data_IF_025386388598
#
_entry.id   IF_025386388598
#
_cell.length_a   1.000
_cell.length_b   1.000
_cell.length_c   1.000
_cell.angle_alpha   90.00
_cell.angle_beta   90.00
_cell.angle_gamma   90.00
#
_symmetry.space_group_name_H-M   'P 1'
#
loop_
_entity.id
_entity.type
_entity.pdbx_description
1 polymer ?
#
# COMPACT_ATOMS: atom_id res chain seq x y z
N UNK A 1 61.09 40.93 -20.12
CA UNK A 1 61.05 39.31 -19.59
C UNK A 1 60.24 38.94 -18.55
N UNK A 2 58.98 38.30 -19.20
CA UNK A 2 58.08 38.02 -18.93
C UNK A 2 57.66 36.90 -19.13
N UNK A 3 58.10 35.53 -18.51
CA UNK A 3 57.53 34.05 -18.83
C UNK A 3 57.69 33.57 -17.60
N UNK A 4 56.33 33.85 -16.67
CA UNK A 4 56.14 33.37 -15.41
C UNK A 4 54.30 32.89 -15.32
N UNK A 5 53.67 33.46 -16.02
CA UNK A 5 52.11 33.54 -15.49
C UNK A 5 51.31 32.67 -16.26
N UNK A 6 52.01 31.81 -17.40
CA UNK A 6 51.22 30.77 -17.91
C UNK A 6 50.97 29.75 -17.19
N UNK A 7 51.88 29.06 -16.31
CA UNK A 7 52.04 28.15 -16.03
C UNK A 7 51.41 27.65 -14.80
N UNK A 8 51.05 28.66 -13.84
CA UNK A 8 50.21 29.12 -12.91
C UNK A 8 48.21 29.15 -13.08
N UNK A 9 48.12 29.32 -14.19
CA UNK A 9 46.84 28.95 -14.66
C UNK A 9 46.28 27.86 -15.25
N UNK A 10 47.40 27.40 -15.90
CA UNK A 10 46.64 25.98 -16.30
C UNK A 10 46.85 24.67 -15.06
N UNK A 11 47.70 25.35 -14.02
CA UNK A 11 47.67 24.65 -13.01
C UNK A 11 46.70 24.34 -12.04
N UNK A 12 46.31 25.86 -11.55
CA UNK A 12 44.80 26.21 -10.90
C UNK A 12 43.73 25.40 -11.74
N UNK A 13 43.56 25.70 -13.49
CA UNK A 13 42.79 24.78 -13.63
C UNK A 13 42.10 23.60 -13.62
N UNK A 14 43.48 22.80 -13.92
CA UNK A 14 43.31 21.36 -13.52
C UNK A 14 43.37 20.92 -11.87
N UNK A 15 43.43 21.83 -11.43
CA UNK A 15 43.28 21.35 -9.50
C UNK A 15 41.81 21.68 -9.75
N UNK A 16 41.33 22.68 -10.41
CA UNK A 16 39.99 23.05 -10.16
C UNK A 16 38.75 21.55 -10.69
N UNK A 17 39.34 21.73 -12.09
CA UNK A 17 38.35 20.56 -12.65
C UNK A 17 38.40 18.87 -11.55
N UNK A 18 39.63 18.63 -10.69
CA UNK A 18 39.89 17.65 -10.31
C UNK A 18 39.22 17.52 -8.74
N UNK A 19 38.91 19.08 -8.36
CA UNK A 19 38.57 19.19 -7.25
C UNK A 19 36.60 19.19 -7.52
N UNK A 20 36.55 19.39 -8.31
CA UNK A 20 34.90 20.18 -8.63
C UNK A 20 34.62 18.14 -8.94
N UNK A 21 35.15 17.46 -9.70
CA UNK A 21 35.31 15.90 -10.35
C UNK A 21 35.18 14.97 -9.22
N UNK A 22 35.90 15.75 -7.56
CA UNK A 22 36.18 14.86 -6.77
C UNK A 22 34.75 15.46 -5.52
N UNK A 23 34.40 16.74 -5.51
CA UNK A 23 33.38 17.16 -4.62
C UNK A 23 32.11 16.71 -5.65
N UNK A 24 32.00 16.54 -6.91
CA UNK A 24 31.01 15.63 -7.28
C UNK A 24 31.01 14.39 -7.40
N UNK A 25 31.97 13.29 -7.22
CA UNK A 25 31.62 11.68 -6.41
C UNK A 25 31.24 11.48 -5.38
N UNK A 26 32.01 12.86 -4.38
CA UNK A 26 31.91 12.90 -2.88
C UNK A 26 30.33 13.28 -2.67
N UNK A 27 29.40 14.21 -3.41
CA UNK A 27 28.22 14.25 -3.72
C UNK A 27 27.45 13.49 -4.32
N UNK A 28 27.72 12.95 -5.13
CA UNK A 28 27.35 11.80 -5.92
C UNK A 28 26.64 10.47 -4.75
N UNK A 29 28.59 10.40 -3.98
CA UNK A 29 28.14 8.86 -2.97
C UNK A 29 27.11 9.54 -1.61
N UNK A 30 27.54 10.89 -1.22
CA UNK A 30 26.82 11.17 -0.28
C UNK A 30 25.04 11.28 -0.65
N UNK A 31 24.79 11.60 -1.72
CA UNK A 31 23.08 11.91 -2.45
C UNK A 31 22.94 10.46 -2.31
N UNK A 32 23.83 9.08 -3.27
CA UNK A 32 23.31 8.04 -2.57
C UNK A 32 23.34 7.25 -1.59
N UNK A 33 24.06 7.91 -0.65
CA UNK A 33 23.83 7.28 0.81
C UNK A 33 22.82 7.85 1.53
N UNK A 34 22.23 9.63 1.38
CA UNK A 34 21.16 10.00 1.40
C UNK A 34 19.59 9.45 0.69
N UNK A 35 19.91 9.35 -0.30
CA UNK A 35 18.62 8.44 -1.08
C UNK A 35 18.40 7.22 -1.18
N UNK A 36 19.50 6.23 -1.10
CA UNK A 36 19.56 4.82 -0.47
C UNK A 36 20.06 4.43 0.73
N UNK A 37 18.92 4.10 1.62
CA UNK A 37 19.24 3.47 3.03
C UNK A 37 20.24 2.74 3.27
N UNK A 38 21.11 2.51 3.75
CA UNK A 38 22.07 1.42 4.20
C UNK A 38 22.03 0.31 3.36
N UNK A 39 22.64 0.07 2.25
CA UNK A 39 23.37 -1.15 2.04
C UNK A 39 23.92 -2.12 3.11
N UNK A 40 23.19 -2.70 3.24
CA UNK A 40 23.40 -3.69 4.05
C UNK A 40 23.56 -5.01 3.45
N UNK A 41 25.02 -5.08 3.36
CA UNK A 41 25.90 -6.51 2.71
C UNK A 41 25.57 -7.86 3.50
N UNK A 42 24.22 -8.45 3.31
CA UNK A 42 24.45 -9.31 3.89
C UNK A 42 24.62 -10.48 3.45
N UNK A 43 25.64 -11.14 3.68
CA UNK A 43 26.36 -12.59 2.84
C UNK A 43 27.54 -12.55 3.88
N UNK A 44 27.72 -13.63 3.77
CA UNK A 44 28.95 -14.82 3.89
C UNK A 44 29.94 -14.75 2.68
N UNK A 45 31.27 -15.55 2.91
CA UNK A 45 31.73 -15.66 1.29
C UNK A 45 30.76 -16.50 0.58
N UNK A 46 29.71 -16.95 0.72
CA UNK A 46 28.51 -18.08 0.29
C UNK A 46 27.58 -17.42 0.22
N UNK A 47 27.41 -16.12 -0.09
CA UNK A 47 26.06 -15.38 -0.28
C UNK A 47 24.85 -16.23 -1.61
N UNK A 48 24.19 -16.88 -0.52
CA UNK A 48 22.53 -16.78 -1.73
C UNK A 48 22.23 -16.06 -2.28
N UNK A 49 22.44 -14.60 -2.18
CA UNK A 49 21.41 -13.83 -2.65
C UNK A 49 21.68 -12.33 -1.88
N UNK A 50 22.04 -11.11 -2.99
CA UNK A 50 22.17 -9.83 -2.09
C UNK A 50 21.25 -8.74 -2.61
N UNK A 51 20.58 -7.83 -2.13
CA UNK A 51 19.61 -7.12 -1.79
C UNK A 51 20.25 -5.57 -1.60
N UNK A 52 20.01 -4.82 -2.62
CA UNK A 52 19.94 -2.98 -2.59
C UNK A 52 18.64 -2.78 -1.71
N UNK A 53 18.14 -2.41 -0.93
CA UNK A 53 17.14 -2.12 0.23
C UNK A 53 17.03 -0.22 -0.14
N UNK A 54 15.69 -0.12 -0.73
CA UNK A 54 15.70 1.38 -1.35
C UNK A 54 14.58 1.72 -0.06
N UNK A 55 14.30 2.80 0.51
CA UNK A 55 13.02 3.32 1.63
C UNK A 55 12.27 3.84 0.85
N UNK A 56 10.76 3.59 0.35
CA UNK A 56 9.83 4.14 -0.18
C UNK A 56 8.27 4.37 0.48
N UNK A 57 7.75 5.31 0.02
CA UNK A 57 6.64 5.78 0.62
C UNK A 57 5.61 4.95 1.19
N UNK A 58 5.58 3.70 0.50
CA UNK A 58 4.92 2.94 0.30
C UNK A 58 5.64 1.30 0.72
N UNK A 59 6.71 1.30 1.05
CA UNK A 59 6.91 0.07 1.75
C UNK A 59 8.62 0.24 1.27
N UNK A 60 9.32 -1.09 1.45
CA UNK A 60 10.50 -1.27 0.51
C UNK A 60 11.00 -1.74 -0.33
N UNK A 61 11.65 -0.73 -1.37
CA UNK A 61 11.88 -1.27 -2.74
C UNK A 61 12.99 -2.25 -2.43
N UNK A 62 13.02 -3.15 -3.13
CA UNK A 62 14.19 -4.46 -2.86
C UNK A 62 14.51 -4.68 -4.19
N UNK A 63 15.72 -4.30 -4.70
CA UNK A 63 16.48 -4.61 -5.61
C UNK A 63 17.36 -5.62 -5.66
N UNK A 64 17.48 -6.48 -6.15
CA UNK A 64 18.25 -7.71 -6.68
C UNK A 64 19.31 -7.53 -7.11
N UNK A 65 20.63 -7.84 -6.26
CA UNK A 65 21.83 -7.45 -7.19
C UNK A 65 22.71 -8.91 -7.86
N UNK A 66 22.13 -9.55 -6.85
CA UNK A 66 22.79 -11.08 -7.28
C UNK A 66 21.81 -12.10 -6.64
N UNK A 67 21.46 -13.05 -7.11
CA UNK A 67 20.56 -14.27 -6.84
C UNK A 67 21.20 -15.55 -7.23
N UNK A 68 21.86 -16.30 -6.70
CA UNK A 68 22.17 -17.54 -6.53
C UNK A 68 21.55 -18.73 -6.67
N UNK A 69 20.60 -17.95 -5.79
CA UNK A 69 19.87 -19.52 -5.60
C UNK A 69 18.17 -18.63 -4.56
N UNK A 70 17.10 -19.41 -5.50
CA UNK A 70 15.70 -18.35 -5.12
C UNK A 70 15.32 -18.38 -3.46
N UNK A 71 14.90 -17.45 -3.19
CA UNK A 71 14.64 -16.90 -1.99
C UNK A 71 13.22 -16.55 -2.24
N UNK A 72 12.60 -16.47 -0.55
CA UNK A 72 11.55 -16.18 -0.58
C UNK A 72 11.60 -14.58 0.52
N UNK A 73 10.45 -13.96 0.18
CA UNK A 73 10.56 -12.44 1.13
C UNK A 73 9.25 -12.87 1.13
N UNK A 74 9.22 -12.77 3.37
CA UNK A 74 7.88 -12.73 4.05
C UNK A 74 7.83 -11.36 5.09
N UNK A 75 6.49 -11.05 4.61
CA UNK A 75 6.42 -10.13 5.93
C UNK A 75 5.74 -10.78 6.99
N UNK A 76 6.14 -10.68 8.66
CA UNK A 76 5.23 -11.05 9.39
C UNK A 76 5.04 -12.80 9.32
N UNK A 77 5.84 -13.41 8.55
CA UNK A 77 5.70 -14.95 8.35
C UNK A 77 4.82 -15.24 7.46
N UNK A 78 4.30 -14.37 6.54
CA UNK A 78 3.52 -14.50 4.84
C UNK A 78 4.38 -13.78 4.25
N UNK A 79 4.54 -15.14 2.87
CA UNK A 79 5.59 -14.89 1.89
C UNK A 79 4.75 -13.53 0.75
N UNK A 80 5.19 -13.02 0.66
CA UNK A 80 4.71 -11.74 -0.15
C UNK A 80 4.98 -11.56 -1.72
N UNK A 81 6.86 -11.99 -1.79
CA UNK A 81 7.33 -12.20 -2.99
C UNK A 81 8.44 -12.86 -2.95
N UNK A 82 8.79 -13.41 -4.23
CA UNK A 82 10.29 -14.01 -3.95
C UNK A 82 11.01 -13.67 -5.43
N UNK A 83 12.34 -14.47 -5.57
CA UNK A 83 13.19 -13.80 -6.62
C UNK A 83 13.94 -15.46 -7.07
N UNK A 84 14.10 -14.74 -8.41
CA UNK A 84 15.42 -16.06 -8.96
C UNK A 84 16.24 -15.74 -9.55
N UNK A 85 17.13 -16.33 -10.03
CA UNK A 85 18.17 -15.96 -10.67
C UNK A 85 18.10 -14.94 -11.92
N UNK A 86 17.01 -15.05 -12.81
CA UNK A 86 16.97 -14.25 -14.01
C UNK A 86 15.91 -13.00 -12.93
N UNK A 87 15.85 -12.50 -11.86
CA UNK A 87 15.28 -11.54 -11.07
C UNK A 87 16.30 -10.42 -11.35
N UNK A 88 18.05 -10.45 -11.15
CA UNK A 88 18.98 -9.85 -11.52
C UNK A 88 19.10 -8.84 -11.34
N UNK A 89 19.33 -7.72 -11.12
CA UNK A 89 19.00 -5.97 -11.02
C UNK A 89 17.39 -5.95 -11.55
N UNK A 90 16.91 -6.62 -11.50
CA UNK A 90 15.37 -5.81 -11.09
C UNK A 90 14.78 -5.75 -9.48
N UNK A 91 13.73 -4.72 -9.58
CA UNK A 91 13.23 -4.22 -8.04
C UNK A 91 12.12 -4.36 -8.19
N UNK A 92 11.53 -4.50 -6.66
CA UNK A 92 10.49 -4.95 -6.28
C UNK A 92 9.46 -3.98 -5.47
N UNK A 93 8.74 -3.46 -5.31
CA UNK A 93 8.07 -2.88 -3.96
C UNK A 93 7.11 -3.95 -2.78
N UNK A 94 7.87 -3.92 -1.94
CA UNK A 94 7.11 -4.53 -0.67
C UNK A 94 6.68 -3.78 -0.15
N UNK A 95 5.15 -3.89 0.18
CA UNK A 95 3.99 -2.68 0.92
C UNK A 95 4.56 -3.37 2.26
N UNK A 96 4.79 -2.76 3.31
CA UNK A 96 5.18 -3.19 4.74
C UNK A 96 4.68 -1.57 5.46
N UNK A 97 4.41 -2.29 6.70
CA UNK A 97 3.87 -1.16 8.10
C UNK A 97 5.40 -0.84 9.07
N UNK A 98 5.13 0.11 9.52
CA UNK A 98 5.97 0.25 11.13
C UNK A 98 5.83 -1.19 11.93
N UNK A 99 6.65 -1.91 12.16
CA UNK A 99 6.50 -3.00 13.52
C UNK A 99 6.27 -4.21 12.47
N UNK A 100 6.48 -3.76 11.31
CA UNK A 100 6.32 -4.92 10.36
C UNK A 100 7.45 -6.11 10.37
N UNK A 101 7.74 -7.40 10.38
CA UNK A 101 8.80 -8.08 10.62
C UNK A 101 9.29 -8.85 9.27
N UNK A 102 9.98 -8.23 8.11
CA UNK A 102 10.63 -8.32 6.93
C UNK A 102 11.70 -9.34 7.09
N UNK A 103 11.88 -11.19 6.39
CA UNK A 103 12.16 -11.72 6.31
C UNK A 103 12.62 -12.05 5.17
N UNK A 104 13.76 -12.64 4.73
CA UNK A 104 14.60 -13.24 3.57
C UNK A 104 15.14 -14.28 3.76
N UNK A 105 14.23 -15.81 3.19
CA UNK A 105 14.89 -16.73 3.41
C UNK A 105 14.98 -17.65 2.04
N UNK A 106 15.79 -18.50 2.61
CA UNK A 106 16.55 -19.63 1.11
C UNK A 106 15.28 -20.38 0.70
N UNK A 107 14.84 -20.61 -0.95
CA UNK A 107 13.77 -21.47 -1.37
C UNK A 107 14.80 -22.86 -1.10
N UNK A 108 15.61 -23.51 -0.88
CA UNK A 108 16.33 -24.39 -0.86
C UNK A 108 15.74 -25.50 -0.23
N UNK A 109 14.07 -25.15 0.67
CA UNK A 109 13.93 -26.22 1.27
C UNK A 109 14.41 -26.60 2.86
N UNK A 110 15.59 -25.80 3.06
CA UNK A 110 16.21 -25.86 4.74
C UNK A 110 15.81 -24.89 5.15
N UNK A 111 15.01 -23.43 4.46
CA UNK A 111 13.99 -22.18 5.30
C UNK A 111 15.44 -21.73 6.02
N UNK A 112 16.51 -21.14 5.58
CA UNK A 112 17.84 -20.83 5.82
C UNK A 112 17.18 -19.55 5.96
N UNK A 113 17.37 -18.52 7.31
CA UNK A 113 16.89 -16.83 7.53
C UNK A 113 18.11 -16.49 6.45
N UNK A 114 17.74 -15.40 5.73
CA UNK A 114 19.03 -14.56 5.22
C UNK A 114 19.24 -14.02 5.61
N UNK A 115 17.94 -12.87 6.22
CA UNK A 115 17.53 -11.53 6.39
C UNK A 115 16.54 -11.53 7.34
N UNK A 116 16.88 -10.65 8.52
CA UNK A 116 14.79 -10.56 9.82
C UNK A 116 15.20 -9.16 9.98
N UNK A 117 14.54 -8.27 9.72
CA UNK A 117 14.70 -6.81 9.87
C UNK A 117 13.14 -6.53 10.32
N UNK A 118 13.23 -5.60 11.71
CA UNK A 118 12.04 -5.02 11.95
C UNK A 118 11.71 -3.93 11.37
N UNK A 119 10.66 -3.35 10.68
CA UNK A 119 10.64 -2.61 9.65
C UNK A 119 10.29 -1.04 11.46
N UNK A 120 10.61 0.01 11.43
CA UNK A 120 10.90 0.91 12.39
C UNK A 120 10.24 2.17 11.87
N UNK A 121 9.65 2.88 12.83
CA UNK A 121 9.52 4.20 12.35
C UNK A 121 10.17 5.29 11.71
N UNK A 122 11.24 4.94 11.62
CA UNK A 122 11.97 5.84 11.32
C UNK A 122 12.63 5.84 9.62
N UNK A 123 12.08 4.58 9.28
CA UNK A 123 11.95 3.88 7.88
C UNK A 123 10.81 3.88 7.20
N UNK A 124 9.89 5.97 7.55
CA UNK A 124 8.69 5.75 7.07
C UNK A 124 8.12 5.44 6.03
N UNK A 125 7.13 4.24 5.74
CA UNK A 125 7.47 2.98 5.02
C UNK A 125 5.77 3.39 5.41
N UNK A 126 5.28 3.79 3.85
CA UNK A 126 3.81 4.34 3.74
C UNK A 126 3.77 5.31 3.76
N UNK A 127 3.43 6.27 2.66
CA UNK A 127 2.65 7.54 2.85
C UNK A 127 0.97 7.05 2.82
N UNK A 128 1.12 6.40 3.89
CA UNK A 128 -0.95 6.33 4.29
C UNK A 128 -1.04 7.93 4.40
N UNK A 129 -2.62 7.27 3.67
CA UNK A 129 -3.94 8.68 4.13
C UNK A 129 -4.58 8.43 5.19
N UNK A 130 -4.47 6.63 5.79
CA UNK A 130 -5.45 6.12 6.50
C UNK A 130 -4.89 4.55 6.91
N UNK A 131 -4.49 3.67 7.88
CA UNK A 131 -4.26 2.56 8.09
C UNK A 131 -5.09 2.43 9.53
N UNK A 132 -6.14 1.43 9.16
CA UNK A 132 -7.05 0.57 9.90
C UNK A 132 -7.03 -0.71 10.16
N UNK A 133 -6.15 -1.22 10.93
CA UNK A 133 -5.85 -2.97 11.54
C UNK A 133 -6.95 -3.50 12.24
N UNK A 134 -7.86 -3.23 12.86
CA UNK A 134 -8.78 -3.62 13.75
C UNK A 134 -8.55 -4.71 14.74
N UNK A 135 -7.37 -4.17 14.97
CA UNK A 135 -6.57 -5.78 16.31
C UNK A 135 -6.83 -5.06 17.73
N UNK A 136 -7.06 -3.87 17.51
CA UNK A 136 -7.06 -3.02 19.00
C UNK A 136 -8.57 -2.44 19.55
N UNK A 137 -9.11 -4.25 19.51
CA UNK A 137 -10.21 -4.16 20.11
C UNK A 137 -10.76 -3.93 21.83
N UNK A 138 -10.33 -2.47 22.06
CA UNK A 138 -10.70 -2.45 23.76
C UNK A 138 -12.25 -2.59 24.01
N UNK A 139 -13.24 -2.25 23.30
CA UNK A 139 -14.56 -2.02 23.33
C UNK A 139 -14.46 -0.34 23.37
N UNK A 140 -13.53 0.30 22.81
CA UNK A 140 -13.37 1.53 22.62
C UNK A 140 -15.04 2.24 21.15
N UNK A 141 -15.40 2.77 21.34
CA UNK A 141 -16.09 3.19 20.52
C UNK A 141 -15.44 4.08 19.50
N UNK A 142 -13.97 4.41 19.54
CA UNK A 142 -13.18 4.37 18.12
C UNK A 142 -12.35 3.77 17.68
N UNK A 143 -12.62 3.59 16.41
CA UNK A 143 -11.37 3.06 15.43
C UNK A 143 -11.01 3.74 15.34
N UNK A 144 -8.95 3.74 15.18
CA UNK A 144 -7.90 4.09 15.57
C UNK A 144 -7.14 3.94 14.42
N UNK A 145 -6.86 5.38 13.43
CA UNK A 145 -5.69 5.14 12.72
C UNK A 145 -4.30 4.79 13.04
N UNK A 146 -3.64 3.53 12.68
CA UNK A 146 -1.92 3.52 13.01
C UNK A 146 -1.26 4.13 11.50
N UNK A 147 -1.70 5.03 10.84
CA UNK A 147 -1.01 5.76 9.99
C UNK A 147 -0.54 6.33 10.70
N UNK A 148 -0.87 7.16 11.72
CA UNK A 148 -0.43 8.33 12.49
C UNK A 148 -0.56 9.79 11.46
N UNK A 149 -1.63 9.79 10.78
CA UNK A 149 -2.45 10.93 10.41
C UNK A 149 -3.51 11.80 10.65
N UNK A 150 -3.71 10.40 12.34
CA UNK A 150 -5.10 11.10 13.02
C UNK A 150 -6.19 11.05 12.54
N UNK A 151 -6.60 10.07 11.76
CA UNK A 151 -7.52 9.84 10.73
C UNK A 151 -8.57 9.07 11.63
N UNK A 152 -8.73 9.03 12.45
CA UNK A 152 -9.37 8.06 13.70
C UNK A 152 -11.08 8.11 13.24
N UNK A 153 -11.78 6.89 13.40
CA UNK A 153 -13.57 7.12 12.80
C UNK A 153 -14.28 6.71 14.43
N UNK A 154 -15.37 7.08 14.52
CA UNK A 154 -16.42 6.93 15.29
C UNK A 154 -17.33 5.75 14.80
N UNK A 155 -17.12 4.68 15.93
CA UNK A 155 -17.88 3.85 15.54
C UNK A 155 -19.43 4.16 15.63
N UNK A 156 -20.55 3.85 15.14
CA UNK A 156 -21.88 4.32 15.03
C UNK A 156 -22.82 3.03 14.95
N UNK A 157 -24.13 2.72 15.95
CA UNK A 157 -24.72 1.77 15.79
C UNK A 157 -23.92 1.11 17.06
N UNK A 158 -23.35 -0.27 16.94
CA UNK A 158 -23.42 -1.01 17.77
C UNK A 158 -22.39 -2.04 17.30
N UNK A 159 -21.60 -1.42 16.20
CA UNK A 159 -20.19 -3.39 15.60
C UNK A 159 -19.58 -3.65 16.72
N UNK A 160 -19.38 -4.77 16.41
CA UNK A 160 -18.64 -5.72 17.87
C UNK A 160 -17.06 -5.91 17.32
N UNK A 161 -16.08 -5.69 17.91
CA UNK A 161 -14.71 -5.84 17.82
C UNK A 161 -14.94 -7.69 18.14
N UNK A 162 -14.16 -8.36 17.81
CA UNK A 162 -14.00 -9.95 17.16
C UNK A 162 -12.23 -10.15 17.48
N UNK A 163 -11.65 -9.52 17.43
CA UNK A 163 -10.01 -9.83 17.92
C UNK A 163 -9.22 -9.70 17.49
N UNK A 164 -9.29 -8.93 15.85
CA UNK A 164 -8.57 -8.88 14.55
C UNK A 164 -9.53 -8.67 13.38
N UNK A 165 -10.82 -7.90 13.35
CA UNK A 165 -12.02 -7.24 12.86
C UNK A 165 -13.05 -6.83 13.74
N UNK A 166 -13.17 -6.15 12.62
CA UNK A 166 -14.70 -4.87 13.34
C UNK A 166 -16.22 -5.89 12.78
N UNK A 167 -17.09 -6.14 13.22
CA UNK A 167 -17.92 -6.87 13.00
C UNK A 167 -19.45 -6.08 12.90
N UNK A 168 -19.83 -5.29 11.43
CA UNK A 168 -21.18 -5.03 11.41
C UNK A 168 -21.99 -6.06 11.04
N UNK A 169 -23.34 -5.36 11.63
CA UNK A 169 -24.44 -6.36 11.28
C UNK A 169 -25.98 -5.84 10.58
N UNK A 170 -25.17 -4.86 9.62
CA UNK A 170 -26.09 -4.14 8.49
C UNK A 170 -27.20 -3.17 9.42
N UNK A 171 -26.60 -2.68 10.14
CA UNK A 171 -27.25 -1.88 10.76
C UNK A 171 -26.05 -0.25 11.21
N UNK A 172 -24.66 -1.24 11.67
CA UNK A 172 -23.52 -0.26 12.20
C UNK A 172 -22.45 0.68 11.28
N UNK A 173 -21.81 1.61 11.38
CA UNK A 173 -20.75 1.86 10.58
C UNK A 173 -19.40 2.28 11.33
N UNK A 174 -18.53 2.61 10.75
CA UNK A 174 -17.51 3.49 11.18
C UNK A 174 -17.58 5.51 9.96
N UNK A 175 -18.06 6.04 10.97
CA UNK A 175 -17.64 7.53 10.63
C UNK A 175 -16.07 8.25 10.83
N UNK A 176 -15.20 8.31 9.84
CA UNK A 176 -14.36 9.31 9.87
C UNK A 176 -14.18 10.48 9.84
N UNK A 177 -15.12 11.14 10.44
CA UNK A 177 -14.81 12.53 10.09
C UNK A 177 -13.40 13.59 9.95
N UNK A 178 -13.66 13.71 8.25
CA UNK A 178 -13.01 14.43 7.67
C UNK A 178 -11.27 14.01 7.73
N UNK A 179 -10.91 13.33 6.62
CA UNK A 179 -9.55 13.39 6.33
C UNK A 179 -8.86 14.40 6.25
N UNK A 180 -7.68 14.48 7.07
CA UNK A 180 -7.37 16.08 7.48
C UNK A 180 -7.30 16.90 6.24
N UNK A 181 -8.00 17.80 6.25
CA UNK A 181 -8.04 18.79 5.31
C UNK A 181 -7.74 18.55 3.82
N UNK A 182 -7.97 18.94 3.01
CA UNK A 182 -8.03 19.30 1.98
C UNK A 182 -6.81 18.71 0.86
N UNK A 183 -7.23 17.04 1.24
CA UNK A 183 -5.62 16.51 0.13
C UNK A 183 -6.01 16.22 -1.52
N UNK A 184 -6.04 17.09 -2.15
CA UNK A 184 -6.11 16.78 -3.35
C UNK A 184 -4.87 15.71 -3.90
N UNK A 185 -5.90 14.05 -4.40
CA UNK A 185 -4.63 13.56 -4.51
C UNK A 185 -5.04 13.11 -6.20
N UNK A 186 -4.00 13.18 -6.34
CA UNK A 186 -3.70 12.79 -8.00
C UNK A 186 -4.07 11.52 -8.10
N UNK A 187 -3.49 10.69 -7.50
CA UNK A 187 -3.20 8.92 -7.46
C UNK A 187 -3.70 8.80 -5.97
N UNK A 188 -3.76 7.29 -5.97
CA UNK A 188 -4.09 6.76 -4.56
C UNK A 188 -4.47 4.90 -4.96
N UNK A 189 -4.35 4.43 -3.54
CA UNK A 189 -4.74 2.80 -3.52
C UNK A 189 -5.61 2.81 -2.38
N UNK A 190 -6.42 2.11 -2.61
CA UNK A 190 -7.40 1.80 -1.44
C UNK A 190 -7.59 0.33 -1.44
N UNK A 191 -7.35 -0.03 -0.16
CA UNK A 191 -7.49 -2.07 -0.04
C UNK A 191 -8.26 -2.37 1.14
N UNK A 192 -8.74 -3.35 1.37
CA UNK A 192 -9.90 -3.75 1.70
C UNK A 192 -10.01 -5.16 2.23
N UNK A 193 -9.51 -5.70 3.17
CA UNK A 193 -9.61 -7.42 3.75
C UNK A 193 -10.56 -7.17 4.37
N UNK A 194 -12.15 -8.31 3.84
CA UNK A 194 -13.21 -8.38 4.76
C UNK A 194 -13.60 -9.91 4.04
N UNK A 195 -14.81 -9.98 5.32
CA UNK A 195 -15.70 -11.67 5.13
C UNK A 195 -17.21 -11.01 5.09
N UNK A 196 -17.99 -11.14 3.89
CA UNK A 196 -19.05 -10.75 3.79
C UNK A 196 -20.21 -11.87 4.49
N UNK A 197 -20.92 -11.70 5.15
CA UNK A 197 -21.84 -12.53 5.59
C UNK A 197 -23.40 -12.68 4.91
N UNK A 198 -23.73 -11.58 4.39
CA UNK A 198 -24.99 -11.37 3.66
C UNK A 198 -24.81 -10.64 1.91
N UNK A 199 -25.94 -11.25 1.68
CA UNK A 199 -26.30 -10.25 -0.04
C UNK A 199 -27.47 -9.78 -0.14
N UNK A 200 -28.28 -9.52 1.09
CA UNK A 200 -29.68 -9.10 0.83
C UNK A 200 -29.83 -7.92 0.26
N UNK A 201 -28.69 -6.97 -0.01
CA UNK A 201 -28.63 -5.68 -1.09
C UNK A 201 -27.17 -5.24 -1.30
N UNK A 202 -26.75 -4.32 -1.95
CA UNK A 202 -25.76 -3.64 -2.03
C UNK A 202 -25.25 -3.30 -0.70
N UNK A 203 -23.50 -3.61 -0.51
CA UNK A 203 -22.92 -3.35 0.54
C UNK A 203 -21.73 -2.50 0.50
N UNK A 204 -21.97 -1.60 0.92
CA UNK A 204 -21.03 -0.54 1.13
C UNK A 204 -19.77 -0.92 1.29
N UNK A 205 -18.49 -1.18 1.16
CA UNK A 205 -17.23 -1.29 2.22
C UNK A 205 -16.62 -0.39 3.22
N UNK A 206 -16.77 0.45 1.78
CA UNK A 206 -15.84 2.21 2.14
C UNK A 206 -16.62 2.95 1.21
N UNK A 207 -16.65 4.41 1.61
CA UNK A 207 -16.53 5.35 0.75
C UNK A 207 -16.24 6.52 1.21
N UNK A 208 -15.67 7.09 0.14
CA UNK A 208 -15.17 8.48 0.06
C UNK A 208 -16.76 9.66 -0.36
N UNK A 209 -17.21 10.03 0.77
CA UNK A 209 -18.46 10.60 0.84
C UNK A 209 -18.35 12.30 0.93
N UNK A 210 -19.10 13.34 0.25
CA UNK A 210 -19.04 14.59 -0.21
C UNK A 210 -18.13 15.35 -0.72
N UNK A 211 -18.31 16.39 -1.44
CA UNK A 211 -17.52 17.03 -2.74
C UNK A 211 -17.40 17.01 -3.60
N UNK A 212 -18.32 16.17 -4.42
CA UNK A 212 -18.82 15.95 -5.76
C UNK A 212 -18.02 15.00 -6.50
N UNK A 213 -17.01 14.39 -6.01
CA UNK A 213 -16.23 13.28 -6.73
C UNK A 213 -15.96 12.14 -5.69
N UNK A 214 -17.02 11.26 -5.54
CA UNK A 214 -17.33 10.47 -4.55
C UNK A 214 -16.18 9.09 -5.41
N UNK A 215 -15.93 8.39 -4.44
CA UNK A 215 -15.29 6.90 -4.59
C UNK A 215 -15.24 5.95 -3.86
N UNK A 216 -15.47 4.35 -3.85
CA UNK A 216 -16.23 3.67 -3.38
C UNK A 216 -15.88 2.37 -3.55
N UNK A 217 -15.46 1.71 -2.70
CA UNK A 217 -15.41 0.64 -2.65
C UNK A 217 -16.77 -0.78 -2.21
N UNK A 218 -17.37 -1.47 -2.88
CA UNK A 218 -18.70 -1.97 -2.39
C UNK A 218 -19.25 -3.92 -3.08
N UNK A 219 -20.10 -4.27 -2.63
CA UNK A 219 -20.00 -5.33 -3.12
C UNK A 219 -21.62 -5.20 -3.44
N UNK A 220 -21.98 -5.85 -4.77
CA UNK A 220 -23.31 -6.02 -5.19
C UNK A 220 -23.93 -7.22 -5.20
N UNK A 221 -25.30 -7.28 -5.12
CA UNK A 221 -26.17 -8.43 -5.18
C UNK A 221 -25.98 -9.12 -6.09
N UNK A 222 -25.50 -10.68 -6.06
CA UNK A 222 -25.94 -11.53 -7.61
C UNK A 222 -26.96 -12.61 -7.53
N UNK A 223 -26.50 -13.07 -5.64
CA UNK A 223 -27.41 -13.75 -5.43
C UNK A 223 -27.68 -13.97 -3.79
N UNK A 224 -28.38 -15.12 -3.53
CA UNK A 224 -28.62 -15.12 -2.06
C UNK A 224 -27.34 -15.37 -1.39
N UNK A 225 -26.41 -15.45 -2.27
CA UNK A 225 -24.91 -16.14 -0.89
C UNK A 225 -23.82 -15.61 -2.35
N UNK A 226 -24.12 -14.62 -3.11
CA UNK A 226 -23.06 -14.29 -3.58
C UNK A 226 -23.39 -12.92 -4.10
N UNK A 227 -21.72 -12.29 -4.28
CA UNK A 227 -22.04 -10.93 -4.57
C UNK A 227 -20.72 -10.44 -5.70
N UNK A 228 -20.91 -9.45 -6.36
CA UNK A 228 -19.76 -8.85 -7.02
C UNK A 228 -19.40 -7.55 -6.73
N UNK A 229 -17.58 -7.73 -6.85
CA UNK A 229 -17.37 -6.45 -6.29
C UNK A 229 -17.35 -5.36 -7.08
N UNK A 230 -17.43 -3.83 -6.52
CA UNK A 230 -17.56 -2.92 -7.37
C UNK A 230 -16.49 -1.74 -6.90
N UNK A 231 -16.09 -1.43 -7.94
CA UNK A 231 -15.01 0.11 -7.48
C UNK A 231 -15.91 1.41 -8.50
N UNK A 232 -15.89 2.14 -7.80
CA UNK A 232 -16.62 3.33 -8.48
C UNK A 232 -15.94 4.63 -8.51
N UNK A 233 -15.61 5.43 -9.04
CA UNK A 233 -14.97 6.61 -8.95
C UNK A 233 -16.35 7.58 -9.58
N UNK A 234 -17.13 8.57 -8.96
CA UNK A 234 -18.61 9.37 -9.28
C UNK A 234 -17.66 10.50 -9.71
N UNK A 235 -17.70 11.24 -10.73
CA UNK A 235 -17.43 12.32 -11.69
C UNK A 235 -18.54 12.76 -12.26
N UNK A 236 -19.53 12.50 -12.03
CA UNK A 236 -20.81 12.94 -12.31
C UNK A 236 -21.41 12.46 -13.90
N UNK A 237 -20.38 11.64 -14.11
CA UNK A 237 -20.94 10.49 -15.61
C UNK A 237 -21.37 9.25 -14.98
N UNK A 238 -20.81 8.63 -13.89
CA UNK A 238 -20.80 7.28 -13.08
C UNK A 238 -19.73 6.35 -14.16
N UNK A 239 -18.69 6.15 -13.87
CA UNK A 239 -18.13 4.97 -14.35
C UNK A 239 -17.59 4.06 -13.03
N UNK A 240 -18.45 3.15 -13.16
CA UNK A 240 -18.24 2.18 -12.16
C UNK A 240 -17.40 0.99 -13.03
N UNK A 241 -16.12 0.21 -12.23
CA UNK A 241 -15.87 -1.18 -12.18
C UNK A 241 -16.67 -2.35 -12.00
N UNK A 242 -17.26 -3.69 -12.70
CA UNK A 242 -17.56 -3.96 -11.67
C UNK A 242 -17.21 -6.10 -12.52
N UNK A 243 -16.59 -6.32 -11.60
CA UNK A 243 -16.71 -8.13 -11.96
C UNK A 243 -17.59 -8.98 -12.55
N UNK A 244 -17.43 -9.64 -13.88
CA UNK A 244 -18.45 -9.94 -14.49
C UNK A 244 -18.60 -11.85 -13.89
N UNK A 245 -17.52 -11.76 -12.32
CA UNK A 245 -17.83 -12.70 -11.74
C UNK A 245 -18.56 -12.97 -10.37
N UNK A 246 -18.91 -13.98 -9.98
CA UNK A 246 -19.10 -13.83 -8.34
C UNK A 246 -18.55 -14.75 -7.24
N UNK A 247 -18.74 -13.94 -6.38
CA UNK A 247 -18.05 -14.23 -4.96
C UNK A 247 -18.93 -15.45 -3.57
N UNK A 248 -18.64 -15.85 -3.54
CA UNK A 248 -19.57 -16.30 -2.33
C UNK A 248 -19.03 -15.97 -1.03
N UNK A 249 -20.64 -15.60 -0.23
CA UNK A 249 -20.13 -15.14 0.94
C UNK A 249 -19.51 -16.10 2.22
N UNK A 250 -18.94 -15.50 3.69
CA UNK A 250 -18.49 -16.20 4.57
C UNK A 250 -16.38 -16.32 4.26
N UNK A 251 -16.37 -15.77 2.99
CA UNK A 251 -15.06 -16.20 2.13
C UNK A 251 -14.15 -14.87 2.77
N UNK A 252 -12.82 -15.28 3.31
CA UNK A 252 -12.37 -13.71 3.43
C UNK A 252 -11.89 -13.34 1.86
N UNK A 253 -11.90 -12.09 1.83
CA UNK A 253 -11.66 -11.48 0.78
C UNK A 253 -10.68 -10.00 0.88
N UNK A 254 -9.44 -9.53 -0.13
CA UNK A 254 -8.96 -8.39 -0.42
C UNK A 254 -9.47 -7.91 -1.36
N UNK A 255 -10.24 -6.57 -1.50
CA UNK A 255 -10.39 -5.82 -2.98
C UNK A 255 -9.25 -4.71 -2.80
N UNK A 256 -9.11 -4.43 -3.71
CA UNK A 256 -8.14 -3.57 -4.08
C UNK A 256 -8.80 -1.93 -5.45
N UNK A 257 -8.92 -0.97 -5.09
CA UNK A 257 -8.97 -0.03 -5.99
C UNK A 257 -7.75 0.66 -6.12
N UNK A 258 -7.51 0.93 -7.49
CA UNK A 258 -5.90 1.50 -7.71
C UNK A 258 -6.55 2.73 -8.48
N UNK A 259 -5.85 4.17 -8.33
CA UNK A 259 -6.10 5.28 -9.54
C UNK A 259 -4.87 5.82 -9.89
N UNK A 260 -4.50 6.11 -10.85
CA UNK A 260 -3.03 6.76 -11.29
C UNK A 260 -3.38 8.56 -11.93
N UNK A 261 -4.15 9.22 -11.69
CA UNK A 261 -5.08 10.30 -12.33
C UNK A 261 -5.48 9.97 -13.47
N UNK A 262 -5.50 8.95 -14.09
CA UNK A 262 -6.32 8.78 -15.31
C UNK A 262 -6.71 7.83 -15.63
N UNK A 263 -6.53 6.30 -15.20
CA UNK A 263 -6.85 4.52 -15.35
C UNK A 263 -7.08 4.49 -13.52
N UNK A 264 -8.26 4.18 -13.51
CA UNK A 264 -8.80 3.32 -12.76
C UNK A 264 -9.05 1.37 -12.52
N UNK A 265 -8.91 0.84 -11.79
CA UNK A 265 -8.27 -0.44 -11.84
C UNK A 265 -9.08 -1.16 -10.40
N UNK A 266 -9.46 -2.13 -10.53
CA UNK A 266 -10.41 -3.17 -9.61
C UNK A 266 -9.58 -4.31 -9.48
N UNK A 267 -9.51 -4.67 -8.36
CA UNK A 267 -8.31 -6.34 -8.09
C UNK A 267 -9.28 -6.44 -7.38
N UNK A 268 -9.07 -8.14 -7.12
CA UNK A 268 -9.76 -8.80 -5.51
C UNK A 268 -8.59 -10.31 -5.96
N UNK A 269 -8.19 -10.11 -4.39
CA UNK A 269 -7.05 -10.95 -3.87
C UNK A 269 -5.88 -11.03 -5.21
N UNK A 270 -5.29 -9.92 -5.51
CA UNK A 270 -4.30 -9.37 -6.13
C UNK A 270 -4.35 -9.86 -7.45
N UNK A 271 -5.79 -10.17 -7.86
CA UNK A 271 -5.87 -10.59 -9.57
C UNK A 271 -6.19 -9.25 -9.96
N UNK A 272 -5.92 -8.67 -11.15
CA UNK A 272 -6.84 -7.76 -11.68
C UNK A 272 -8.05 -7.88 -12.24
N UNK A 273 -9.47 -7.57 -12.15
CA UNK A 273 -10.70 -7.59 -12.64
C UNK A 273 -10.88 -6.39 -13.71
N UNK A 274 -10.95 -5.44 -13.69
CA UNK A 274 -11.15 -4.83 -14.74
C UNK A 274 -10.38 -3.59 -14.56
N UNK A 275 -10.50 -2.27 -15.63
CA UNK A 275 -10.03 -1.42 -15.73
C UNK A 275 -10.93 -0.27 -16.89
N UNK A 276 -10.83 1.34 -16.13
CA UNK A 276 -11.33 1.95 -17.08
C UNK A 276 -10.33 3.32 -16.91
N UNK A 277 -10.64 4.32 -17.75
CA UNK A 277 -10.23 5.55 -18.16
C UNK A 277 -11.31 6.44 -17.36
N UNK A 278 -10.84 7.04 -16.17
CA UNK A 278 -11.60 8.20 -15.24
C UNK A 278 -10.54 9.33 -15.41
N UNK A 279 -11.07 11.00 -15.49
CA UNK A 279 -10.32 11.74 -15.73
C UNK A 279 -10.56 13.00 -14.92
N UNK A 280 -10.88 13.29 -13.44
CA UNK A 280 -10.67 14.18 -12.89
C UNK A 280 -10.49 14.04 -11.85
N UNK A 281 -9.64 15.46 -11.31
CA UNK A 281 -8.98 15.01 -9.61
C UNK A 281 -10.13 14.59 -8.82
N UNK A 282 -9.88 13.78 -7.89
CA UNK A 282 -10.51 12.82 -6.97
C UNK A 282 -10.34 14.04 -5.63
N UNK A 283 -11.12 14.03 -4.76
CA UNK A 283 -10.79 14.62 -3.70
C UNK A 283 -10.50 13.75 -2.51
N UNK A 284 -9.95 13.86 -1.52
CA UNK A 284 -10.70 13.10 0.11
C UNK A 284 -10.66 14.12 0.78
N UNK A 285 -12.16 13.30 1.18
CA UNK A 285 -12.87 14.36 2.34
C UNK A 285 -13.50 13.45 3.62
N UNK A 286 -14.33 13.65 3.54
CA UNK A 286 -14.97 12.69 4.97
C UNK A 286 -15.30 11.11 4.47
N UNK A 287 -15.10 9.95 5.26
CA UNK A 287 -14.73 8.79 4.80
C UNK A 287 -15.88 7.72 6.04
N UNK A 288 -16.65 7.35 5.10
CA UNK A 288 -17.54 6.10 6.09
C UNK A 288 -17.19 4.88 6.15
N UNK A 289 -17.41 3.92 6.63
CA UNK A 289 -16.98 2.44 6.58
C UNK A 289 -18.12 2.00 6.91
N UNK A 290 -18.90 0.89 6.14
CA UNK A 290 -19.78 -0.09 5.98
C UNK A 290 -21.44 0.70 5.76
N UNK A 291 -21.46 1.37 5.38
CA UNK A 291 -21.87 2.55 4.53
C UNK A 291 -22.31 3.30 3.55
N UNK A 292 -22.90 3.71 2.91
CA UNK A 292 -23.22 4.60 1.76
C UNK A 292 -22.87 6.19 2.42
N UNK A 293 -23.35 7.01 3.94
CA UNK A 293 -23.36 8.11 3.82
C UNK A 293 -23.16 7.81 5.32
N UNK A 294 -22.83 8.96 6.09
CA UNK A 294 -23.42 9.13 7.66
C UNK A 294 -25.18 8.91 7.92
N UNK A 295 -25.26 8.31 8.26
CA UNK A 295 -26.57 8.08 9.42
C UNK A 295 -27.25 7.58 7.86
N UNK A 296 -26.81 7.35 6.38
CA UNK A 296 -27.92 6.26 5.56
C UNK A 296 -27.99 5.18 6.28
N UNK A 297 -29.43 4.81 5.68
CA UNK A 297 -29.84 3.08 6.08
C UNK A 297 -30.24 2.83 4.80
N UNK A 298 -29.29 2.92 3.39
CA UNK A 298 -29.32 1.77 2.64
C UNK A 298 -27.79 1.50 2.41
N UNK A 299 -27.53 0.45 1.99
CA UNK A 299 -26.30 0.06 1.49
C UNK A 299 -25.03 -0.17 2.60
N UNK A 300 -25.63 -0.90 3.64
CA UNK A 300 -24.85 -0.95 5.00
C UNK A 300 -24.44 -2.67 4.91
N UNK A 301 -23.06 -2.36 5.16
CA UNK A 301 -22.51 -3.46 5.03
C UNK A 301 -22.62 -4.83 6.39
N UNK A 302 -23.22 -5.98 5.94
CA UNK A 302 -23.21 -6.94 6.92
C UNK A 302 -22.29 -8.14 7.11
N UNK A 303 -21.37 -8.06 8.32
CA UNK A 303 -19.97 -9.23 7.80
C UNK A 303 -18.68 -8.52 8.67
N UNK A 304 -17.39 -8.91 8.15
CA UNK A 304 -16.45 -8.30 9.56
C UNK A 304 -15.44 -7.78 8.25
N UNK A 305 -15.09 -6.53 8.59
CA UNK A 305 -13.84 -5.65 8.21
C UNK A 305 -12.84 -6.06 9.22
N UNK A 306 -11.51 -6.77 8.14
CA UNK A 306 -10.79 -7.09 9.11
C UNK A 306 -9.25 -6.09 8.80
N UNK A 307 -9.22 -5.53 7.38
CA UNK A 307 -7.84 -3.97 7.56
C UNK A 307 -8.54 -3.30 6.36
N UNK A 308 -8.17 -1.57 6.37
CA UNK A 308 -8.82 -1.14 5.13
C UNK A 308 -7.25 -0.10 5.54
N UNK A 309 -6.54 0.13 4.29
CA UNK A 309 -4.87 0.38 4.03
C UNK A 309 -5.64 1.43 2.74
N UNK A 310 -5.48 2.95 3.36
CA UNK A 310 -5.50 3.94 1.75
C UNK A 310 -4.06 4.93 2.14
N UNK A 311 -3.50 4.34 0.53
CA UNK A 311 -2.28 5.27 0.50
C UNK A 311 -2.17 6.37 -0.47
N UNK A 312 -1.26 7.16 -0.63
CA UNK A 312 -0.92 8.12 -1.29
C UNK A 312 -0.66 8.43 -2.99
N UNK A 313 -0.77 6.64 -3.36
CA UNK A 313 0.01 6.30 -4.44
C UNK A 313 -0.46 5.49 -5.17
N UNK A 314 -0.84 5.48 -6.34
CA UNK A 314 -0.90 4.24 -7.46
C UNK A 314 -0.10 2.99 -7.80
N UNK A 315 -0.49 2.03 -6.68
CA UNK A 315 -0.02 0.91 -6.82
C UNK A 315 0.40 0.22 -8.32
N UNK A 316 1.42 -0.25 -9.00
CA UNK A 316 1.45 -1.15 -9.82
C UNK A 316 0.38 -2.70 -10.16
N UNK A 317 0.70 -3.68 -10.41
CA UNK A 317 0.13 -5.17 -10.65
C UNK A 317 1.23 -5.55 -9.21
N UNK A 318 2.23 -5.33 -9.35
CA UNK A 318 3.26 -6.03 -8.44
C UNK A 318 3.17 -5.37 -6.30
N UNK A 319 2.96 -4.21 -6.78
CA UNK A 319 2.25 -3.78 -5.57
C UNK A 319 0.85 -4.01 -5.10
N UNK A 320 0.06 -4.21 -5.89
CA UNK A 320 -1.25 -4.44 -5.70
C UNK A 320 -1.27 -6.09 -4.97
N UNK A 321 -0.29 -7.32 -5.77
CA UNK A 321 0.14 -8.44 -5.52
C UNK A 321 0.65 -8.54 -3.92
N UNK A 322 1.39 -7.54 -3.53
CA UNK A 322 2.31 -7.83 -2.58
C UNK A 322 1.23 -7.13 -1.50
N UNK A 323 0.86 -5.93 -1.60
CA UNK A 323 -0.38 -5.48 -0.49
C UNK A 323 -1.24 -6.62 -0.58
N UNK A 324 -2.15 -7.06 -1.17
CA UNK A 324 -2.85 -8.57 -1.08
C UNK A 324 -2.57 -9.50 0.04
N UNK A 325 -1.66 -10.22 -0.44
CA UNK A 325 -1.09 -11.23 0.41
C UNK A 325 -0.08 -10.97 1.94
N UNK A 326 -0.18 -8.92 1.61
CA UNK A 326 0.54 -9.03 3.34
C UNK A 326 -1.15 -9.13 4.17
N UNK A 327 -2.05 -8.82 3.48
CA UNK A 327 -3.48 -8.08 4.48
C UNK A 327 -4.25 -9.42 4.32
N UNK A 328 -4.39 -10.62 3.38
CA UNK A 328 -4.76 -12.27 3.68
C UNK A 328 -4.30 -12.30 5.13
#
# INVERSE_FOLDING_TARGET
>A
MFLGKEHDRAVTSAVAVILLVAVAVILGATITVYFFGFTEKIGGPTAEATFEYAESPVGIEMTAEQIAEDVTVEINGKQVASFDSSDAGQSRLIPTSPGDQLTVISADGSRSVLVSRTIDDRDRIGDFIAHYTFEKGDNSDILYDESGNDNTGDLKGDPKWTGGSLRFDGSDYVDVNDLSADVDVSEFTIAATFTQESTDRTQQIIEHYGGGNEWYLENDQVTANEYSPVYAIDHGAGESLEDAGSYSTGERRTLVGTYDGKTFELYIDGKKIDSANGGDDVKMGELVIGADAPGGSSQRFDGEIHEIRLYHTAFDTQGIESVSKVME
#
